data_IF_991561927250
#
_entry.id   IF_991561927250
#
_cell.length_a   1.000
_cell.length_b   1.000
_cell.length_c   1.000
_cell.angle_alpha   90.00
_cell.angle_beta   90.00
_cell.angle_gamma   90.00
#
_symmetry.space_group_name_H-M   'P 1'
#
loop_
_entity.id
_entity.type
_entity.pdbx_description
1 polymer ?
#
# COMPACT_ATOMS: atom_id res chain seq x y z
N UNK A 1 -7.91 15.02 -7.56
CA UNK A 1 -7.24 13.90 -7.99
C UNK A 1 -7.46 12.69 -6.33
N UNK A 2 -7.32 11.27 -6.50
CA UNK A 2 -7.66 10.98 -5.85
C UNK A 2 -6.68 9.39 -5.57
N UNK A 3 -6.50 8.90 -4.63
CA UNK A 3 -5.63 7.77 -4.07
C UNK A 3 -6.15 6.60 -4.75
N UNK A 4 -5.71 6.14 -5.68
CA UNK A 4 -6.26 4.44 -5.69
C UNK A 4 -4.97 3.04 -5.23
N UNK A 5 -5.72 1.79 -5.12
CA UNK A 5 -5.23 0.98 -4.73
C UNK A 5 -4.78 0.22 -5.58
N UNK A 6 -3.70 -0.44 -6.96
CA UNK A 6 -3.41 -0.42 -8.20
C UNK A 6 -2.60 -2.26 -7.68
N UNK A 7 -3.57 -3.28 -8.16
CA UNK A 7 -2.51 -4.46 -8.20
C UNK A 7 -1.81 -4.70 -9.38
N UNK A 8 -0.46 -5.42 -9.12
CA UNK A 8 0.35 -5.48 -9.71
C UNK A 8 1.46 -6.73 -9.53
N UNK A 9 2.14 -7.21 -10.29
CA UNK A 9 3.33 -8.23 -9.89
C UNK A 9 3.94 -8.10 -9.40
N UNK A 10 4.66 -8.29 -7.83
CA UNK A 10 5.32 -8.18 -7.35
C UNK A 10 6.93 -8.30 -7.46
N UNK A 11 7.16 -9.51 -8.20
CA UNK A 11 8.76 -9.74 -8.95
C UNK A 11 8.83 -8.91 -10.18
N UNK A 12 7.74 -7.99 -10.75
CA UNK A 12 8.59 -7.16 -11.67
C UNK A 12 8.44 -5.52 -11.05
N UNK A 13 8.37 -5.40 -10.24
CA UNK A 13 7.65 -3.70 -9.49
C UNK A 13 9.00 -2.64 -10.24
N UNK A 14 10.06 -2.91 -10.77
CA UNK A 14 10.72 -2.24 -11.26
C UNK A 14 10.72 -1.29 -12.58
N UNK A 15 9.81 -2.65 -13.28
CA UNK A 15 9.57 -2.45 -14.21
C UNK A 15 7.91 -1.41 -14.03
N UNK A 16 7.14 -1.84 -13.92
CA UNK A 16 5.89 -0.96 -13.15
C UNK A 16 6.36 0.49 -12.60
N UNK A 17 6.85 0.54 -11.50
CA UNK A 17 7.51 2.16 -11.14
C UNK A 17 7.85 3.00 -12.13
N UNK A 18 8.48 2.30 -13.04
CA UNK A 18 9.50 2.81 -14.12
C UNK A 18 8.21 3.35 -15.06
N UNK A 19 7.19 2.49 -15.47
CA UNK A 19 6.23 2.68 -16.61
C UNK A 19 5.01 4.35 -15.82
N UNK A 20 4.77 3.95 -14.22
CA UNK A 20 4.27 4.89 -13.87
C UNK A 20 5.29 6.71 -13.50
N UNK A 21 6.34 6.46 -13.46
CA UNK A 21 7.43 7.57 -14.17
C UNK A 21 7.15 8.23 -15.10
N UNK A 22 7.42 7.39 -16.18
CA UNK A 22 7.36 7.87 -17.56
C UNK A 22 5.81 8.25 -17.94
N UNK A 23 4.63 7.85 -17.33
CA UNK A 23 3.94 8.31 -17.03
C UNK A 23 3.54 9.73 -16.92
N UNK A 24 4.46 10.19 -15.45
CA UNK A 24 4.40 11.46 -15.00
C UNK A 24 2.99 10.94 -13.80
N UNK A 25 2.84 9.73 -13.49
CA UNK A 25 2.01 9.51 -12.62
C UNK A 25 2.21 9.05 -11.03
N UNK A 26 1.80 9.69 -10.02
CA UNK A 26 2.71 10.04 -8.74
C UNK A 26 1.77 8.57 -8.19
N UNK A 27 2.78 7.72 -7.64
CA UNK A 27 2.85 6.48 -6.82
C UNK A 27 3.49 6.62 -5.24
N UNK A 28 2.91 5.90 -4.11
CA UNK A 28 3.62 5.60 -3.33
C UNK A 28 3.80 3.73 -2.93
N UNK A 29 4.77 3.34 -2.89
CA UNK A 29 4.43 1.72 -2.28
C UNK A 29 5.45 1.80 -0.71
N UNK A 30 4.96 1.86 -0.16
CA UNK A 30 5.49 1.92 1.64
C UNK A 30 6.34 0.33 1.56
N UNK A 31 7.70 0.58 1.73
CA UNK A 31 8.60 0.18 1.85
C UNK A 31 9.22 -0.60 3.28
N UNK A 32 9.39 -1.71 3.44
CA UNK A 32 9.61 -2.62 4.59
C UNK A 32 11.09 -2.45 4.85
N UNK A 33 12.05 -1.33 4.80
CA UNK A 33 13.38 -1.33 5.70
C UNK A 33 14.13 -2.62 6.30
N UNK A 34 12.92 -3.29 7.20
CA UNK A 34 13.68 -3.69 8.39
C UNK A 34 14.09 -5.16 8.61
N UNK A 35 13.80 -5.94 6.89
CA UNK A 35 14.18 -7.03 6.10
C UNK A 35 15.80 -7.04 5.66
N UNK A 36 16.70 -8.17 6.48
CA UNK A 36 18.00 -8.27 6.56
C UNK A 36 18.02 -9.34 5.70
N UNK A 37 19.00 -9.38 4.58
CA UNK A 37 19.06 -11.13 3.68
C UNK A 37 20.52 -11.31 3.93
N UNK A 38 21.19 -12.58 4.21
CA UNK A 38 22.38 -13.16 4.30
C UNK A 38 22.94 -13.15 2.89
N UNK A 39 23.63 -12.80 2.59
CA UNK A 39 24.32 -13.08 1.21
C UNK A 39 25.01 -14.37 1.07
N UNK A 40 25.19 -14.82 -0.54
CA UNK A 40 25.44 -16.35 -0.21
C UNK A 40 26.81 -16.37 -0.35
N UNK A 41 27.31 -14.72 -1.03
CA UNK A 41 28.65 -14.52 -1.11
C UNK A 41 29.38 -14.41 0.42
N UNK A 42 28.87 -14.16 1.19
CA UNK A 42 29.34 -13.40 2.65
C UNK A 42 28.33 -13.53 3.35
N UNK A 43 29.21 -14.68 4.32
CA UNK A 43 28.20 -15.78 5.43
C UNK A 43 28.06 -13.87 6.64
N UNK A 44 29.03 -13.16 6.11
CA UNK A 44 29.69 -12.56 7.32
C UNK A 44 28.43 -11.25 7.54
N UNK A 45 28.24 -11.02 6.52
CA UNK A 45 27.46 -8.93 6.27
C UNK A 45 25.82 -9.65 5.33
N UNK A 46 25.48 -8.75 6.52
CA UNK A 46 23.70 -8.60 6.40
C UNK A 46 23.75 -7.69 5.27
N UNK A 47 22.90 -7.52 4.50
CA UNK A 47 22.59 -6.28 3.49
C UNK A 47 21.06 -5.81 3.77
N UNK A 48 20.43 -4.27 4.06
CA UNK A 48 19.12 -4.27 4.33
C UNK A 48 18.89 -4.24 2.25
N UNK A 49 17.66 -4.85 2.20
CA UNK A 49 17.25 -4.82 0.88
C UNK A 49 15.42 -4.71 1.32
N UNK A 50 15.20 -3.40 1.07
CA UNK A 50 13.94 -2.83 1.27
C UNK A 50 12.69 -3.68 0.54
N UNK A 51 11.64 -4.20 1.41
CA UNK A 51 10.98 -4.82 0.86
C UNK A 51 9.68 -4.46 0.50
N UNK A 52 8.48 -4.49 -0.51
CA UNK A 52 7.09 -3.57 -0.21
C UNK A 52 6.41 -4.44 0.95
N UNK A 53 5.65 -3.27 1.75
CA UNK A 53 5.20 -3.74 2.70
C UNK A 53 3.43 -4.92 2.26
N UNK A 54 2.87 -4.28 1.34
CA UNK A 54 1.98 -4.74 0.65
C UNK A 54 2.60 -5.39 -0.94
N UNK A 55 2.81 -6.72 -0.58
CA UNK A 55 3.40 -7.45 -1.76
C UNK A 55 2.02 -7.13 -2.46
N UNK A 56 2.61 -6.74 -4.33
CA UNK A 56 1.73 -6.80 -4.99
C UNK A 56 0.68 -5.83 -5.29
N UNK A 57 0.28 -4.47 -4.29
CA UNK A 57 0.27 -3.70 -4.03
C UNK A 57 0.96 -2.83 -4.05
N UNK A 58 0.62 -1.47 -5.00
CA UNK A 58 1.00 -0.16 -4.77
C UNK A 58 -0.54 1.13 -4.81
N UNK A 59 0.00 2.55 -4.31
CA UNK A 59 -1.10 3.58 -3.88
C UNK A 59 -0.47 4.24 -5.09
N UNK A 60 -1.48 4.73 -6.11
CA UNK A 60 -1.58 5.60 -7.18
C UNK A 60 -2.29 6.80 -7.16
N UNK A 61 -1.83 8.03 -7.11
CA UNK A 61 -2.74 8.90 -7.00
C UNK A 61 -3.42 9.46 -9.15
N UNK A 62 -4.33 9.02 -9.33
CA UNK A 62 -5.08 9.41 -9.97
C UNK A 62 -6.23 10.01 -10.70
N UNK A 63 -6.26 10.89 -11.47
CA UNK A 63 -7.47 11.48 -11.91
C UNK A 63 -8.54 10.85 -13.14
N UNK A 64 -8.85 9.80 -12.84
CA UNK A 64 -10.11 8.92 -13.75
C UNK A 64 -10.17 10.02 -14.89
N UNK A 65 -10.75 11.48 -14.49
CA UNK A 65 -11.25 12.01 -15.88
C UNK A 65 -10.18 12.12 -16.78
N UNK A 66 -8.90 12.46 -16.48
CA UNK A 66 -7.60 12.92 -17.37
C UNK A 66 -7.03 11.37 -17.79
N UNK A 67 -6.87 10.82 -16.97
CA UNK A 67 -6.12 9.35 -17.60
C UNK A 67 -7.14 8.38 -16.92
N UNK A 68 -7.26 7.81 -17.92
CA UNK A 68 -7.70 6.14 -18.26
C UNK A 68 -7.41 5.13 -17.35
N UNK A 69 -8.07 4.19 -16.70
CA UNK A 69 -7.43 3.37 -15.84
C UNK A 69 -6.68 2.30 -16.40
N UNK A 70 -7.73 2.21 -17.91
CA UNK A 70 -6.51 1.23 -19.01
C UNK A 70 -5.27 1.56 -19.39
N UNK A 71 -4.75 2.62 -19.46
CA UNK A 71 -3.69 3.93 -19.60
C UNK A 71 -2.92 2.97 -18.96
N UNK A 72 -3.00 2.82 -17.81
CA UNK A 72 -2.22 2.55 -16.54
C UNK A 72 -2.05 1.05 -16.39
N UNK A 73 -2.74 0.22 -16.82
CA UNK A 73 -3.09 -1.30 -16.79
C UNK A 73 -2.61 -1.35 -17.90
N UNK A 74 -2.67 -0.84 -19.17
CA UNK A 74 -1.72 -1.53 -20.13
C UNK A 74 -0.26 -2.21 -20.15
N UNK A 75 0.67 -1.80 -19.40
CA UNK A 75 1.58 -2.74 -18.72
C UNK A 75 1.28 -3.90 -18.61
N UNK A 76 1.65 -5.36 -18.95
CA UNK A 76 0.84 -6.61 -19.00
C UNK A 76 1.38 -7.07 -17.21
N UNK A 77 2.55 -6.49 -16.42
CA UNK A 77 2.32 -6.69 -15.01
C UNK A 77 1.50 -5.88 -14.35
N UNK A 78 0.71 -4.84 -14.32
CA UNK A 78 -0.47 -4.56 -13.85
C UNK A 78 -1.64 -5.08 -14.42
N UNK A 79 -2.06 -5.02 -13.17
CA UNK A 79 -3.30 -5.97 -13.23
C UNK A 79 -4.69 -4.96 -12.92
N UNK A 80 -4.98 -4.40 -12.20
CA UNK A 80 -6.25 -3.93 -12.37
C UNK A 80 -6.25 -3.05 -10.37
N UNK A 81 -7.26 -1.85 -10.85
CA UNK A 81 -7.31 -1.15 -9.56
C UNK A 81 -8.25 -1.65 -8.71
N UNK A 82 -8.15 -1.45 -7.80
CA UNK A 82 -9.18 -2.64 -6.74
C UNK A 82 -9.84 -2.02 -6.04
N UNK A 83 -11.66 -2.24 -6.78
CA UNK A 83 -12.60 -2.07 -7.05
C UNK A 83 -13.66 -2.51 -6.02
N UNK A 84 -14.50 -1.82 -5.50
CA UNK A 84 -15.59 -2.99 -4.56
C UNK A 84 -17.44 -2.18 -5.18
N UNK A 85 -17.86 -3.38 -5.68
CA UNK A 85 -19.28 -2.24 -6.18
C UNK A 85 -18.96 -2.13 -7.78
N UNK A 86 -17.62 -2.48 -8.48
CA UNK A 86 -17.62 -1.95 -9.77
C UNK A 86 -17.01 -0.82 -10.14
N UNK A 87 -16.62 -0.12 -9.25
CA UNK A 87 -15.83 1.12 -9.56
C UNK A 87 -14.62 0.94 -8.23
N UNK A 88 -13.54 1.72 -8.87
CA UNK A 88 -12.36 1.43 -7.91
C UNK A 88 -12.17 3.06 -6.82
N UNK A 89 -11.96 1.94 -5.50
CA UNK A 89 -12.30 2.98 -4.59
C UNK A 89 -10.81 3.20 -4.40
N UNK A 90 -11.53 4.87 -4.14
CA UNK A 90 -10.38 5.56 -3.17
C UNK A 90 -10.04 5.43 -1.63
N UNK A 91 -8.74 5.41 -1.37
CA UNK A 91 -7.81 5.65 -0.08
C UNK A 91 -8.10 7.30 0.20
N UNK A 92 -8.17 7.82 1.80
CA UNK A 92 -8.11 8.29 2.37
C UNK A 92 -6.75 8.79 2.06
N UNK A 93 -6.51 10.40 2.43
CA UNK A 93 -4.94 10.44 2.68
C UNK A 93 -4.63 10.33 3.81
N UNK A 94 -5.40 10.51 5.03
CA UNK A 94 -5.00 10.23 6.67
C UNK A 94 -4.66 8.81 6.29
N UNK A 95 -5.83 8.07 5.54
CA UNK A 95 -4.93 6.39 6.25
C UNK A 95 -3.70 6.40 5.03
N UNK A 96 -3.20 6.87 4.13
CA UNK A 96 -1.76 6.55 3.64
C UNK A 96 -0.87 7.91 4.14
N UNK A 97 -1.00 8.42 5.09
CA UNK A 97 -0.72 9.47 6.03
C UNK A 97 0.20 8.68 7.32
N UNK A 98 -1.42 7.89 7.71
CA UNK A 98 -0.72 6.64 8.67
C UNK A 98 -0.13 5.58 8.35
N UNK A 99 0.08 5.08 6.83
CA UNK A 99 0.56 4.17 6.53
C UNK A 99 2.50 4.54 6.22
N UNK A 100 2.56 5.82 6.06
CA UNK A 100 3.55 6.83 6.07
C UNK A 100 4.49 6.85 7.04
N UNK A 101 3.58 7.46 8.44
CA UNK A 101 4.25 7.78 9.69
C UNK A 101 4.51 6.30 10.01
N UNK A 102 4.13 5.10 10.06
CA UNK A 102 3.76 3.81 10.40
C UNK A 102 5.33 3.52 9.89
N UNK A 103 5.51 3.15 8.72
CA UNK A 103 6.96 3.03 7.38
C UNK A 103 8.20 3.75 8.45
N UNK A 104 8.04 5.12 8.16
CA UNK A 104 9.04 6.07 9.02
C UNK A 104 9.38 5.56 10.59
N UNK A 105 8.21 5.05 11.45
CA UNK A 105 8.84 4.63 12.98
C UNK A 105 9.01 3.17 13.09
N UNK A 106 9.25 2.25 11.53
CA UNK A 106 9.87 0.93 11.98
C UNK A 106 11.30 1.35 11.37
N UNK A 107 11.46 1.86 10.93
CA UNK A 107 12.92 1.96 10.29
C UNK A 107 13.96 3.34 10.49
N UNK A 108 13.35 3.36 11.93
CA UNK A 108 14.08 4.38 13.07
C UNK A 108 14.89 3.24 14.62
N UNK A 109 14.62 2.08 14.53
CA UNK A 109 15.03 1.23 15.46
C UNK A 109 15.89 0.41 14.65
N UNK A 110 17.12 0.05 15.15
CA UNK A 110 18.19 -1.10 14.99
C UNK A 110 17.87 -2.45 15.87
N UNK A 111 17.43 -2.11 16.69
CA UNK A 111 16.79 -3.30 17.68
C UNK A 111 15.40 -3.69 17.87
N UNK A 112 14.37 -3.42 17.33
CA UNK A 112 13.40 -3.85 17.12
C UNK A 112 12.35 -3.68 15.82
N UNK A 113 12.08 -4.79 15.36
CA UNK A 113 10.92 -4.96 13.80
C UNK A 113 9.67 -3.89 13.98
N UNK A 114 9.41 -3.79 15.07
CA UNK A 114 8.27 -2.62 16.08
C UNK A 114 8.40 -1.44 15.71
N UNK A 115 7.41 -0.76 15.17
CA UNK A 115 7.10 0.74 15.14
C UNK A 115 6.77 0.77 16.71
N UNK A 116 7.41 2.42 17.37
CA UNK A 116 7.15 2.98 18.48
C UNK A 116 5.57 2.98 18.92
N UNK A 117 5.47 2.68 20.29
CA UNK A 117 3.89 2.12 20.41
C UNK A 117 2.64 3.50 20.48
N UNK A 118 3.47 4.44 20.19
CA UNK A 118 2.92 6.24 20.76
C UNK A 118 2.55 6.45 19.35
N UNK A 119 3.48 5.86 18.31
CA UNK A 119 2.69 6.06 16.51
C UNK A 119 1.95 4.75 16.43
N UNK A 120 1.72 3.72 16.80
CA UNK A 120 0.67 3.02 16.89
C UNK A 120 -0.75 3.03 17.36
N UNK A 121 -0.80 3.78 18.67
CA UNK A 121 -1.62 4.29 19.29
C UNK A 121 -2.47 5.63 18.25
N UNK A 122 -1.83 5.91 17.87
CA UNK A 122 -2.31 7.56 16.87
C UNK A 122 -2.90 6.68 15.46
N UNK A 123 -2.90 5.60 15.19
CA UNK A 123 -3.27 5.34 14.07
C UNK A 123 -4.85 4.39 14.16
N UNK A 124 -5.85 4.74 13.71
CA UNK A 124 -6.99 3.93 13.80
C UNK A 124 -6.71 2.34 14.17
N UNK A 125 -7.35 1.94 14.69
CA UNK A 125 -7.07 0.34 15.44
C UNK A 125 -7.25 -0.30 14.07
N UNK A 126 -8.50 -0.42 13.53
CA UNK A 126 -8.97 -0.98 12.24
C UNK A 126 -7.36 -1.12 11.08
N UNK A 127 -7.05 0.12 11.01
CA UNK A 127 -5.62 0.04 10.18
C UNK A 127 -4.02 -0.73 11.03
N UNK A 128 -4.16 -0.33 12.28
CA UNK A 128 -3.28 -0.75 12.65
C UNK A 128 -3.21 -2.35 12.78
N UNK A 129 -3.97 -3.08 12.56
CA UNK A 129 -3.93 -4.38 12.76
C UNK A 129 -3.67 -4.86 11.06
N UNK A 130 -4.21 -4.62 10.60
CA UNK A 130 -3.14 -4.30 9.03
C UNK A 130 -2.01 -4.54 8.94
N UNK A 131 -1.16 -2.81 9.50
CA UNK A 131 0.01 -2.82 9.25
C UNK A 131 0.78 -3.48 10.54
N UNK A 132 0.46 -3.89 11.82
CA UNK A 132 1.08 -4.84 13.12
C UNK A 132 1.54 -6.38 12.42
N UNK A 133 0.70 -6.22 11.10
CA UNK A 133 0.69 -8.06 10.57
C UNK A 133 1.81 -8.52 10.49
N UNK A 134 2.47 -9.84 10.58
CA UNK A 134 4.00 -9.75 10.18
C UNK A 134 3.89 -10.78 8.86
N UNK A 135 3.41 -11.23 8.56
CA UNK A 135 3.05 -11.86 7.12
C UNK A 135 2.70 -11.02 6.21
N UNK A 136 3.70 -11.02 5.24
CA UNK A 136 3.16 -9.52 4.25
C UNK A 136 2.36 -9.81 3.12
N UNK A 137 1.71 -11.27 3.15
CA UNK A 137 0.39 -11.77 1.93
C UNK A 137 -0.41 -11.58 2.69
N UNK A 138 -0.74 -11.94 4.03
CA UNK A 138 -1.83 -11.62 4.52
C UNK A 138 -2.17 -10.22 5.38
N UNK A 139 -1.26 -9.56 5.77
CA UNK A 139 -0.91 -7.98 5.60
C UNK A 139 -2.18 -7.82 4.05
N UNK A 140 -1.81 -7.99 2.99
CA UNK A 140 -2.05 -7.32 2.14
C UNK A 140 -3.47 -7.44 2.03
N UNK A 141 -3.86 -8.80 2.64
CA UNK A 141 -5.20 -9.77 2.25
C UNK A 141 -6.35 -8.92 3.23
N UNK A 142 -5.41 -8.65 4.60
CA UNK A 142 -6.55 -7.24 5.71
C UNK A 142 -6.25 -5.93 5.03
N UNK A 143 -5.41 -5.38 4.29
CA UNK A 143 -5.36 -4.12 3.47
C UNK A 143 -6.68 -4.07 2.76
N UNK A 144 -7.05 -5.11 1.88
CA UNK A 144 -8.16 -5.12 1.12
C UNK A 144 -9.21 -5.37 1.52
N UNK A 145 -9.17 -6.08 2.75
CA UNK A 145 -10.72 -6.04 3.92
C UNK A 145 -11.08 -4.73 3.82
N UNK A 146 -9.88 -4.06 4.73
CA UNK A 146 -9.72 -3.38 5.50
C UNK A 146 -10.55 -2.20 4.82
N UNK A 147 -9.76 -1.79 2.89
CA UNK A 147 -10.68 -1.03 2.29
C UNK A 147 -12.09 -1.37 2.06
N UNK A 148 -12.65 -2.79 1.78
CA UNK A 148 -14.09 -3.33 1.42
C UNK A 148 -15.09 -2.84 2.36
N UNK A 149 -14.37 -2.62 4.02
CA UNK A 149 -14.96 -2.42 5.22
C UNK A 149 -15.14 -0.79 5.09
N UNK A 150 -14.51 -0.16 4.93
CA UNK A 150 -14.29 1.44 4.51
C UNK A 150 -15.31 1.82 3.78
N UNK A 151 -15.25 1.15 2.34
CA UNK A 151 -15.98 1.35 1.40
C UNK A 151 -17.71 1.24 1.63
N UNK A 152 -18.04 0.10 2.60
CA UNK A 152 -19.22 -0.17 2.76
C UNK A 152 -19.98 0.74 3.48
N UNK A 153 -19.37 0.77 4.97
CA UNK A 153 -19.70 2.50 5.65
C UNK A 153 -19.54 3.67 5.34
N UNK A 154 -18.53 4.08 3.86
CA UNK A 154 -19.13 4.73 3.52
C UNK A 154 -20.38 5.06 2.66
N UNK A 155 -20.93 4.11 1.98
CA UNK A 155 -21.87 3.65 1.33
C UNK A 155 -23.08 4.05 2.15
N UNK A 156 -23.12 3.05 3.41
CA UNK A 156 -24.60 3.21 4.54
C UNK A 156 -24.58 4.80 4.82
N UNK A 157 -23.51 5.47 4.74
CA UNK A 157 -23.48 6.66 5.04
C UNK A 157 -24.19 7.66 4.36
N UNK A 158 -24.02 7.05 3.32
CA UNK A 158 -24.46 8.05 1.91
C UNK A 158 -26.12 8.02 1.93
N UNK A 159 -26.63 6.92 1.81
CA UNK A 159 -28.02 6.41 1.91
C UNK A 159 -28.74 7.08 3.36
N UNK A 160 -28.32 7.04 3.99
CA UNK A 160 -28.91 7.72 5.50
C UNK A 160 -29.12 9.31 5.64
N UNK A 161 -28.35 10.14 4.77
CA UNK A 161 -28.18 11.51 4.35
C UNK A 161 -29.99 11.79 3.47
N UNK A 162 -29.89 10.89 2.75
CA UNK A 162 -31.11 11.07 1.72
C UNK A 162 -32.35 10.54 1.92
N UNK A 163 -32.50 10.09 3.13
CA UNK A 163 -33.88 9.36 3.51
C UNK A 163 -34.52 10.39 4.87
#
# INVERSE_FOLDING_TARGET
MKWYVLQFTATRFQTVFKHLENMGVQFYCPMDASKHYRRPDNQIGFRKRPVPLFPGYLFVNVDFGSIHSTKITALPWTQRFISFGGEPVPISEEDLTNVLVFEKGRGKSPSSEQAPEDIVKSIPHELAVVLLEDNPEKRSMLLLRYLDERFRSSVEKTESLSA
#
